data_IF_339930878636
#
_entry.id   IF_339930878636
#
_cell.length_a   1.000
_cell.length_b   1.000
_cell.length_c   1.000
_cell.angle_alpha   90.00
_cell.angle_beta   90.00
_cell.angle_gamma   90.00
#
_symmetry.space_group_name_H-M   'P 1'
#
loop_
_entity.id
_entity.type
_entity.pdbx_description
1 polymer ?
#
# COMPACT_ATOMS: atom_id res chain seq x y z
N UNK A 1 -12.72 -0.34 0.71
CA UNK A 1 -12.26 0.58 -1.02
C UNK A 1 -11.62 -0.57 -1.97
N UNK A 2 -11.73 -0.11 -3.00
CA UNK A 2 -11.26 -0.58 -4.18
C UNK A 2 -9.91 -0.69 -4.46
N UNK A 3 -9.69 -1.53 -5.67
CA UNK A 3 -8.28 -1.69 -5.80
C UNK A 3 -7.86 -0.44 -5.78
N UNK A 4 -7.98 0.35 -7.04
CA UNK A 4 -7.38 1.83 -7.15
C UNK A 4 -7.49 2.84 -6.40
N UNK A 5 -8.28 2.68 -5.36
CA UNK A 5 -8.83 3.83 -4.33
C UNK A 5 -7.73 3.53 -3.08
N UNK A 6 -7.16 2.13 -2.99
CA UNK A 6 -6.09 1.78 -1.93
C UNK A 6 -4.50 2.68 -2.70
N UNK A 7 -4.43 2.08 -4.08
CA UNK A 7 -3.38 2.58 -4.71
C UNK A 7 -3.21 3.85 -4.71
N UNK A 8 -4.54 4.71 -4.92
CA UNK A 8 -4.59 6.29 -4.90
C UNK A 8 -4.36 7.15 -2.96
N UNK A 9 -4.39 5.89 -2.50
CA UNK A 9 -3.83 6.38 -0.28
C UNK A 9 -2.60 6.24 -0.74
N UNK A 10 -1.87 4.95 -1.12
CA UNK A 10 -0.80 4.37 -0.42
C UNK A 10 0.67 4.78 -2.00
N UNK A 11 0.33 5.61 -2.64
CA UNK A 11 1.10 6.15 -3.16
C UNK A 11 1.60 7.62 -2.99
N UNK A 12 1.84 8.12 -4.38
CA UNK A 12 2.97 9.54 -4.11
C UNK A 12 2.13 10.56 -3.06
N UNK A 13 1.26 10.35 -2.68
CA UNK A 13 0.10 11.01 -1.60
C UNK A 13 0.75 11.58 -0.98
N UNK A 14 1.39 10.06 -0.07
CA UNK A 14 2.32 10.28 1.09
C UNK A 14 3.76 9.66 0.85
N UNK A 15 4.25 10.29 0.03
CA UNK A 15 5.31 9.86 -0.76
C UNK A 15 6.49 8.66 -0.56
N UNK A 16 5.02 8.30 -1.41
CA UNK A 16 5.80 6.47 -1.81
C UNK A 16 5.33 6.27 -3.21
N UNK A 17 6.21 5.00 -3.83
CA UNK A 17 6.32 5.22 -5.33
C UNK A 17 4.95 5.29 -6.11
N UNK A 18 4.98 5.62 -7.23
CA UNK A 18 3.97 5.61 -7.93
C UNK A 18 2.70 4.51 -8.31
N UNK A 19 3.59 3.21 -7.89
CA UNK A 19 3.24 1.35 -8.81
C UNK A 19 2.99 1.77 -7.02
N UNK A 20 2.52 1.82 -5.82
CA UNK A 20 1.41 2.22 -4.72
C UNK A 20 1.68 0.67 -4.07
N UNK A 21 0.44 0.18 -3.43
CA UNK A 21 0.52 -1.23 -3.22
C UNK A 21 0.07 -2.12 -4.35
N UNK A 22 -0.97 -2.41 -4.78
CA UNK A 22 -1.17 -3.13 -5.87
C UNK A 22 -0.62 -3.56 -6.93
N UNK A 23 -0.22 -2.42 -7.86
CA UNK A 23 0.32 -1.88 -8.39
C UNK A 23 1.87 -2.56 -8.81
N UNK A 24 2.12 -2.84 -7.38
CA UNK A 24 3.51 -2.85 -7.05
C UNK A 24 3.61 -4.45 -6.82
N UNK A 25 2.54 -4.94 -6.41
CA UNK A 25 2.36 -6.71 -6.72
C UNK A 25 1.81 -7.49 -8.23
N UNK A 26 1.72 -6.58 -9.00
CA UNK A 26 1.56 -6.45 -10.31
C UNK A 26 2.86 -6.65 -10.65
N UNK A 27 3.69 -5.65 -10.56
CA UNK A 27 4.73 -5.55 -11.28
C UNK A 27 6.00 -6.48 -10.52
N UNK A 28 5.61 -6.75 -9.11
CA UNK A 28 6.89 -7.63 -8.57
C UNK A 28 6.26 -9.34 -8.84
N UNK A 29 4.73 -9.15 -9.02
CA UNK A 29 4.51 -10.49 -9.65
C UNK A 29 3.66 -11.39 -8.10
N UNK A 30 2.42 -11.84 -7.89
CA UNK A 30 2.04 -12.43 -6.79
C UNK A 30 2.52 -13.15 -6.29
N UNK A 31 2.75 -14.29 -7.14
CA UNK A 31 3.54 -15.19 -6.44
C UNK A 31 5.17 -15.25 -5.86
N UNK A 32 5.73 -14.09 -5.76
CA UNK A 32 6.82 -13.70 -5.15
C UNK A 32 6.13 -12.84 -3.97
N UNK A 33 4.79 -12.29 -3.55
CA UNK A 33 4.11 -12.10 -2.67
C UNK A 33 3.98 -12.94 -1.91
N UNK A 34 3.15 -14.30 -1.99
CA UNK A 34 3.06 -15.07 -1.81
C UNK A 34 4.23 -16.05 -0.68
N UNK A 35 5.37 -16.03 -1.33
CA UNK A 35 6.47 -16.60 -1.62
C UNK A 35 7.25 -15.87 0.08
N UNK A 36 6.94 -14.62 -0.52
CA UNK A 36 7.71 -13.47 1.10
C UNK A 36 6.55 -13.85 2.01
N UNK A 37 5.75 -13.68 1.80
CA UNK A 37 4.62 -13.43 3.23
C UNK A 37 4.49 -14.86 3.88
N UNK A 38 4.94 -15.99 3.08
CA UNK A 38 4.99 -17.24 3.61
C UNK A 38 6.55 -17.53 4.55
N UNK A 39 7.29 -17.37 3.91
CA UNK A 39 8.90 -16.91 4.07
C UNK A 39 8.26 -16.28 5.58
N UNK A 40 8.50 -15.02 5.19
CA UNK A 40 8.15 -14.05 6.85
C UNK A 40 7.43 -14.96 8.23
N UNK A 41 6.60 -15.30 7.87
CA UNK A 41 5.61 -16.24 8.84
C UNK A 41 6.01 -16.97 9.29
N UNK A 42 6.68 -17.89 8.53
CA UNK A 42 7.35 -19.06 9.14
C UNK A 42 8.71 -18.73 9.63
N UNK A 43 9.15 -17.69 9.68
CA UNK A 43 10.62 -17.40 9.87
C UNK A 43 10.55 -16.63 11.08
N UNK A 44 9.56 -15.66 11.21
CA UNK A 44 9.17 -15.25 12.22
C UNK A 44 8.11 -15.08 13.11
N UNK A 45 7.83 -16.36 13.58
CA UNK A 45 6.68 -17.09 14.54
C UNK A 45 6.30 -16.28 15.83
N UNK A 46 7.47 -15.61 16.08
CA UNK A 46 7.30 -14.57 17.37
C UNK A 46 7.27 -13.21 17.23
N UNK A 47 6.89 -12.67 15.74
CA UNK A 47 6.23 -11.52 15.85
C UNK A 47 4.62 -10.78 16.06
N UNK A 48 4.79 -10.20 16.87
CA UNK A 48 3.34 -9.80 17.64
C UNK A 48 2.18 -9.33 16.14
N UNK A 49 3.00 -9.34 15.02
CA UNK A 49 2.29 -8.89 14.04
C UNK A 49 2.55 -9.97 12.90
N UNK A 50 2.83 -10.88 13.26
CA UNK A 50 3.18 -12.49 11.88
C UNK A 50 1.73 -12.48 11.32
N UNK A 51 0.73 -12.32 11.95
CA UNK A 51 -0.65 -12.18 11.18
C UNK A 51 -1.33 -11.64 10.13
N UNK A 52 -0.14 -10.70 10.24
CA UNK A 52 -0.24 -9.76 8.58
C UNK A 52 -0.37 -10.43 7.68
N UNK A 53 0.97 -11.42 7.54
CA UNK A 53 1.11 -12.72 6.97
C UNK A 53 0.21 -13.51 6.20
N UNK A 54 -0.73 -13.86 7.47
CA UNK A 54 -2.28 -14.70 6.69
C UNK A 54 -2.54 -13.98 5.38
N UNK A 55 -2.35 -14.61 4.44
CA UNK A 55 -2.96 -14.27 2.74
C UNK A 55 -4.53 -14.33 3.29
N UNK A 56 -5.34 -13.25 2.59
CA UNK A 56 -6.06 -13.20 2.27
C UNK A 56 -7.02 -14.18 1.45
N UNK A 57 -8.14 -14.76 1.46
CA UNK A 57 -8.71 -16.01 0.41
C UNK A 57 -8.71 -15.69 -1.40
N UNK A 58 -8.64 -14.20 -1.35
CA UNK A 58 -8.92 -13.58 -2.69
C UNK A 58 -7.10 -13.60 -3.30
N UNK A 59 -6.32 -13.78 -2.51
CA UNK A 59 -5.03 -14.31 -3.53
C UNK A 59 -4.69 -15.31 -3.49
N UNK A 60 -4.87 -16.82 -3.00
CA UNK A 60 -5.19 -17.90 -3.35
C UNK A 60 -5.93 -17.92 -4.38
N UNK A 61 -7.65 -17.38 -4.80
CA UNK A 61 -7.81 -17.55 -5.71
C UNK A 61 -7.45 -17.02 -7.11
N UNK A 62 -6.56 -15.70 -6.64
CA UNK A 62 -5.83 -15.66 -8.03
C UNK A 62 -4.72 -15.87 -8.54
N UNK A 63 -4.07 -16.76 -7.69
CA UNK A 63 -3.40 -18.03 -7.52
C UNK A 63 -3.70 -18.50 -8.85
N UNK A 64 -4.48 -19.43 -8.28
CA UNK A 64 -5.37 -20.51 -8.80
C UNK A 64 -5.74 -20.67 -10.83
N UNK A 65 -6.19 -18.88 -10.77
CA UNK A 65 -6.19 -18.44 -11.82
C UNK A 65 -5.47 -17.80 -12.76
N UNK A 66 -4.10 -18.35 -11.86
CA UNK A 66 -2.45 -17.51 -12.52
C UNK A 66 -2.86 -16.50 -12.99
N UNK A 67 -3.05 -15.11 -12.05
CA UNK A 67 -3.61 -13.61 -12.27
C UNK A 67 -2.67 -13.41 -11.20
N UNK A 68 -1.29 -13.15 -12.15
CA UNK A 68 0.06 -13.30 -11.24
C UNK A 68 0.40 -11.62 -11.29
N UNK A 69 -0.25 -10.83 -12.45
CA UNK A 69 -0.08 -9.68 -12.51
C UNK A 69 0.93 -9.82 -13.77
N UNK A 70 1.62 -8.76 -13.59
CA UNK A 70 2.22 -7.89 -15.23
C UNK A 70 3.09 -9.30 -16.43
N UNK A 71 3.24 -10.28 -15.35
CA UNK A 71 3.94 -10.78 -16.53
C UNK A 71 3.06 -12.04 -16.79
N UNK A 72 1.88 -12.41 -16.24
CA UNK A 72 0.59 -13.57 -16.85
C UNK A 72 -0.32 -12.41 -17.72
N UNK A 73 0.07 -11.06 -17.63
CA UNK A 73 -0.91 -10.42 -18.64
C UNK A 73 -1.79 -9.47 -17.47
N UNK A 74 -2.38 -10.12 -16.56
CA UNK A 74 -3.73 -9.61 -15.51
C UNK A 74 -3.31 -9.99 -13.66
N UNK A 75 -3.20 -9.35 -13.26
CA UNK A 75 -3.49 -9.14 -11.78
C UNK A 75 -4.47 -8.06 -10.71
N UNK A 76 -4.18 -7.56 -10.23
CA UNK A 76 -5.20 -6.73 -9.54
C UNK A 76 -5.17 -5.40 -10.38
N UNK A 77 -4.89 -5.63 -11.47
CA UNK A 77 -5.29 -4.77 -13.19
C UNK A 77 -5.36 -5.77 -14.06
N UNK A 78 -5.81 -4.82 -15.23
CA UNK A 78 -6.20 -5.79 -16.65
C UNK A 78 -5.84 -4.94 -17.76
N UNK A 79 -4.56 -5.22 -18.17
CA UNK A 79 -4.79 -4.14 -19.90
C UNK A 79 -5.96 -4.74 -20.66
N UNK A 80 -6.61 -4.01 -21.47
CA UNK A 80 -7.28 -4.42 -22.60
C UNK A 80 -7.63 -3.06 -23.79
N UNK A 81 -7.72 -3.47 -24.55
CA UNK A 81 -7.88 -3.05 -26.08
C UNK A 81 -9.73 -3.62 -26.55
N UNK A 82 -10.38 -2.28 -26.80
CA UNK A 82 -11.87 -2.45 -26.95
C UNK A 82 -11.66 -2.64 -28.97
N UNK A 83 -12.65 -2.61 -29.33
CA UNK A 83 -12.79 -2.83 -30.70
C UNK A 83 -12.58 -2.02 -32.01
N UNK A 84 -12.28 -0.80 -30.88
CA UNK A 84 -12.11 0.46 -31.88
C UNK A 84 -10.27 0.79 -31.51
N UNK A 85 -9.86 -0.28 -31.32
CA UNK A 85 -8.26 -0.39 -30.69
C UNK A 85 -7.89 0.86 -29.49
N UNK A 86 -8.77 1.10 -28.80
CA UNK A 86 -8.67 1.98 -27.23
C UNK A 86 -7.79 1.10 -26.36
N UNK A 87 -7.01 1.47 -25.44
CA UNK A 87 -6.61 1.34 -24.11
C UNK A 87 -7.31 0.68 -23.61
N UNK A 88 -7.47 0.43 -22.33
CA UNK A 88 -7.57 0.75 -21.43
C UNK A 88 -7.18 0.20 -19.92
N UNK A 89 -7.54 -0.07 -18.53
CA UNK A 89 -7.09 -0.31 -17.81
C UNK A 89 -8.37 -0.80 -16.62
N UNK A 90 -8.73 -1.85 -16.61
CA UNK A 90 -9.24 -2.53 -15.41
C UNK A 90 -8.84 -2.55 -14.12
N UNK A 91 -9.85 -2.67 -12.99
CA UNK A 91 -9.08 -3.00 -11.83
C UNK A 91 -10.08 -4.21 -11.50
N UNK A 92 -9.59 -5.47 -11.30
CA UNK A 92 -10.54 -6.21 -10.22
C UNK A 92 -11.26 -6.10 -8.84
N UNK A 93 -12.62 -6.49 -9.11
CA UNK A 93 -13.01 -6.34 -7.42
C UNK A 93 -12.98 -7.45 -7.10
N UNK A 94 -12.84 -6.90 -5.96
CA UNK A 94 -12.37 -8.36 -5.11
C UNK A 94 -13.26 -9.02 -4.20
N UNK A 95 -14.34 -9.08 -4.58
CA UNK A 95 -15.81 -9.45 -3.73
C UNK A 95 -16.08 -9.84 -4.95
N UNK A 96 -16.45 -9.71 -6.35
CA UNK A 96 -17.40 -10.19 -7.49
C UNK A 96 -15.86 -11.18 -8.03
N UNK A 97 -14.81 -11.25 -8.30
CA UNK A 97 -13.69 -11.45 -8.95
C UNK A 97 -13.76 -11.10 -10.68
N UNK A 98 -15.11 -9.89 -10.91
CA UNK A 98 -14.81 -9.36 -12.36
C UNK A 98 -14.04 -7.92 -12.23
N UNK A 99 -13.24 -7.63 -13.64
CA UNK A 99 -12.79 -6.77 -13.82
C UNK A 99 -13.58 -5.56 -14.56
N UNK A 100 -13.71 -4.57 -13.69
CA UNK A 100 -14.14 -3.45 -13.99
C UNK A 100 -13.39 -2.07 -13.84
N UNK A 101 -13.78 -1.11 -14.61
CA UNK A 101 -13.55 0.11 -15.36
C UNK A 101 -13.19 0.58 -13.50
N UNK A 102 -11.98 1.39 -13.32
CA UNK A 102 -12.00 2.08 -11.98
C UNK A 102 -12.74 2.87 -12.14
N UNK A 103 -13.63 3.29 -10.74
CA UNK A 103 -14.41 4.31 -10.41
C UNK A 103 -13.88 5.30 -9.82
N UNK A 104 -13.53 7.11 -10.37
CA UNK A 104 -12.64 7.97 -9.56
C UNK A 104 -13.21 8.25 -8.48
N UNK A 105 -13.32 7.91 -7.13
CA UNK A 105 -13.60 8.17 -6.06
C UNK A 105 -12.67 9.97 -5.45
N UNK A 106 -13.85 10.50 -5.31
CA UNK A 106 -13.22 11.62 -4.36
C UNK A 106 -13.25 11.90 -3.18
N UNK A 107 -12.25 12.23 -2.76
CA UNK A 107 -11.66 12.46 -0.84
C UNK A 107 -11.86 13.69 -0.90
N UNK A 108 -11.93 14.58 0.04
CA UNK A 108 -11.58 15.86 0.49
C UNK A 108 -10.37 15.81 1.00
N UNK A 109 -10.43 15.17 1.70
CA UNK A 109 -8.99 14.64 2.71
C UNK A 109 -7.57 14.18 1.09
N UNK A 110 -7.89 13.62 0.18
CA UNK A 110 -6.91 13.11 -0.59
C UNK A 110 -6.69 14.86 -2.21
N UNK A 111 -7.92 15.56 -1.83
CA UNK A 111 -7.82 16.61 -2.55
C UNK A 111 -7.17 17.57 -1.97
N UNK A 112 -7.09 18.36 -0.72
CA UNK A 112 -6.35 19.25 0.17
C UNK A 112 -5.08 18.53 -0.13
N UNK A 113 -4.25 17.52 0.31
CA UNK A 113 -3.48 16.52 0.17
C UNK A 113 -2.28 16.71 -1.16
N UNK A 114 -3.28 16.37 -1.51
CA UNK A 114 -2.77 16.80 -3.25
C UNK A 114 -2.17 18.65 -3.59
N UNK A 115 -2.68 19.49 -2.96
CA UNK A 115 -2.70 21.12 -3.22
C UNK A 115 -1.58 20.98 -1.72
N UNK A 116 -0.73 20.44 -1.17
CA UNK A 116 0.20 20.38 -0.53
C UNK A 116 1.06 19.85 -0.57
N UNK A 117 2.31 20.70 -1.03
CA UNK A 117 3.51 20.44 -1.50
C UNK A 117 4.29 20.27 -0.63
N UNK A 118 4.19 20.65 0.08
CA UNK A 118 4.99 20.33 1.79
C UNK A 118 4.69 19.09 2.24
N UNK A 119 5.90 17.76 2.14
CA UNK A 119 5.10 16.12 2.43
C UNK A 119 4.98 16.24 3.70
N UNK A 120 5.44 16.76 5.16
CA UNK A 120 5.06 17.07 6.56
C UNK A 120 4.05 17.56 6.53
N UNK A 121 3.75 18.64 5.99
CA UNK A 121 2.41 19.07 6.53
C UNK A 121 1.33 18.54 5.80
N UNK A 122 1.24 17.13 4.35
CA UNK A 122 0.95 16.47 3.74
C UNK A 122 0.44 15.41 4.79
N UNK A 123 1.19 15.27 5.57
CA UNK A 123 1.29 14.11 6.81
C UNK A 123 0.14 14.46 7.49
N UNK A 124 0.05 15.69 7.71
CA UNK A 124 -0.70 15.62 9.00
C UNK A 124 -2.33 16.23 8.18
N UNK A 125 -2.24 16.95 7.45
CA UNK A 125 -3.73 16.61 5.95
C UNK A 125 -4.42 15.53 6.19
N UNK A 126 -3.57 14.78 5.62
CA UNK A 126 -3.97 12.85 5.87
C UNK A 126 -4.40 12.20 6.76
N UNK A 127 -3.73 12.62 7.79
CA UNK A 127 -4.32 12.22 9.23
C UNK A 127 -4.99 12.85 9.55
N UNK A 128 -5.80 14.34 9.48
CA UNK A 128 -6.53 15.01 10.24
C UNK A 128 -8.30 14.81 9.56
N UNK A 129 -7.77 14.33 8.30
CA UNK A 129 -9.38 13.70 7.81
C UNK A 129 -10.33 13.32 7.95
N UNK A 130 -11.17 13.80 7.71
CA UNK A 130 -13.07 13.71 8.45
C UNK A 130 -13.69 12.58 7.41
N UNK A 131 -13.07 12.51 6.38
CA UNK A 131 -13.83 11.25 5.42
C UNK A 131 -12.84 9.81 5.73
N UNK A 132 -13.49 9.08 4.87
CA UNK A 132 -13.05 7.57 4.90
C UNK A 132 -11.40 7.60 4.24
N UNK A 133 -11.01 8.47 4.26
CA UNK A 133 -9.65 8.40 3.46
C UNK A 133 -8.59 8.94 4.93
N UNK A 134 -9.53 9.87 5.85
CA UNK A 134 -8.39 10.41 6.49
C UNK A 134 -8.56 9.18 8.30
N UNK A 135 -9.85 8.20 8.09
CA UNK A 135 -10.11 7.10 8.56
C UNK A 135 -9.24 6.07 8.51
N UNK A 136 -8.91 5.79 7.30
CA UNK A 136 -7.45 4.58 6.39
C UNK A 136 -6.02 5.55 7.02
N UNK A 137 -5.94 6.24 6.90
CA UNK A 137 -4.62 7.28 6.98
C UNK A 137 -4.22 7.30 9.02
N UNK A 138 -5.32 7.68 9.66
CA UNK A 138 -5.02 7.18 10.96
C UNK A 138 -4.83 5.70 11.57
N UNK A 139 -5.69 4.68 10.79
CA UNK A 139 -5.45 3.47 10.89
C UNK A 139 -4.19 2.87 10.57
N UNK A 140 -3.49 3.22 9.74
CA UNK A 140 -2.58 2.85 8.84
C UNK A 140 -1.40 3.37 9.33
N UNK A 141 -0.92 4.71 9.79
CA UNK A 141 -0.18 5.38 10.63
C UNK A 141 0.09 4.85 12.29
N UNK A 142 -0.95 4.84 12.59
CA UNK A 142 -0.98 4.10 13.82
C UNK A 142 -0.47 3.17 14.39
N UNK A 143 -0.98 2.05 13.23
CA UNK A 143 -0.58 0.59 13.39
C UNK A 143 1.32 0.93 12.81
N UNK A 144 1.63 1.49 12.02
CA UNK A 144 2.65 1.68 11.60
C UNK A 144 3.82 2.09 12.73
N UNK A 145 3.60 3.33 13.48
CA UNK A 145 3.94 3.95 14.33
C UNK A 145 4.15 3.08 15.82
N UNK A 146 3.21 2.01 15.92
CA UNK A 146 3.16 1.64 17.30
C UNK A 146 4.16 0.43 17.10
N UNK A 147 4.24 -0.35 15.46
CA UNK A 147 4.91 -0.90 15.36
C UNK A 147 6.64 -1.28 15.21
N UNK A 148 6.88 -0.01 14.64
CA UNK A 148 8.04 0.85 14.67
C UNK A 148 8.62 1.03 15.81
N UNK A 149 7.79 1.50 16.67
CA UNK A 149 8.34 1.71 18.06
C UNK A 149 8.70 0.77 18.78
N UNK A 150 8.02 -0.36 18.72
CA UNK A 150 8.36 -1.43 19.21
C UNK A 150 9.62 -2.61 18.54
N UNK A 151 10.11 -1.74 17.44
CA UNK A 151 11.88 -2.45 16.92
C UNK A 151 12.74 -1.55 17.86
N UNK A 152 12.44 -0.60 18.16
CA UNK A 152 13.49 -0.18 19.21
C UNK A 152 13.48 -0.60 20.35
N UNK A 153 14.74 -1.18 21.12
CA UNK A 153 16.24 -1.21 20.60
C UNK A 153 16.26 -2.59 19.67
N UNK A 154 15.22 -3.48 19.47
CA UNK A 154 15.55 -4.78 18.67
C UNK A 154 15.97 -4.84 17.37
N UNK A 155 16.08 -4.03 16.57
CA UNK A 155 16.73 -3.75 15.51
C UNK A 155 17.70 -2.56 15.36
N UNK A 156 17.31 -1.60 16.04
CA UNK A 156 18.07 -0.64 16.07
C UNK A 156 17.99 0.34 17.29
N UNK A 157 18.86 0.53 18.53
CA UNK A 157 19.34 1.67 19.19
C UNK A 157 18.52 3.14 18.75
N UNK A 158 19.04 3.52 17.52
CA UNK A 158 18.68 4.52 17.10
C UNK A 158 17.23 4.47 15.99
N UNK A 159 16.28 5.60 15.88
CA UNK A 159 15.14 5.72 15.39
C UNK A 159 15.40 6.15 13.77
N UNK A 160 16.39 7.16 13.59
CA UNK A 160 16.42 7.69 12.42
C UNK A 160 16.84 6.42 11.21
N UNK A 161 17.89 5.15 11.96
CA UNK A 161 17.98 4.30 11.35
C UNK A 161 16.74 3.82 10.72
N UNK A 162 15.73 3.61 11.37
CA UNK A 162 14.82 2.95 10.68
C UNK A 162 14.20 3.72 9.66
N UNK A 163 14.24 4.95 9.91
CA UNK A 163 13.61 5.37 8.53
C UNK A 163 14.45 5.58 7.68
N UNK A 164 16.05 5.75 7.94
CA UNK A 164 16.75 6.04 6.31
C UNK A 164 16.46 4.12 5.93
N UNK A 165 16.25 3.16 6.75
CA UNK A 165 16.11 1.61 5.76
C UNK A 165 14.88 1.89 5.19
N UNK A 166 13.43 2.42 5.78
CA UNK A 166 12.65 2.35 4.49
C UNK A 166 12.34 3.17 3.65
N UNK A 167 13.31 4.42 3.69
CA UNK A 167 13.54 5.11 2.73
C UNK A 167 14.24 4.40 1.69
N UNK A 168 15.59 3.83 1.70
CA UNK A 168 16.84 3.33 1.00
C UNK A 168 16.15 1.81 0.46
N UNK A 169 15.19 0.99 1.42
CA UNK A 169 14.70 0.06 1.01
C UNK A 169 13.70 -0.15 0.03
N UNK A 170 12.42 0.57 0.39
CA UNK A 170 11.18 0.51 0.10
C UNK A 170 10.43 2.02 -1.19
N UNK A 171 11.65 2.73 -1.24
CA UNK A 171 11.70 3.88 -1.88
C UNK A 171 10.92 5.15 -1.33
N UNK A 172 11.02 5.21 0.21
CA UNK A 172 9.94 6.06 0.94
C UNK A 172 10.50 7.69 1.01
N UNK A 173 9.72 8.69 0.77
CA UNK A 173 10.25 10.34 0.94
C UNK A 173 10.48 10.35 2.18
N UNK A 174 10.06 9.79 3.36
CA UNK A 174 9.52 9.81 4.47
C UNK A 174 9.56 8.17 5.57
N UNK A 175 10.32 8.33 6.75
CA UNK A 175 10.50 7.41 7.24
C UNK A 175 9.41 7.33 8.54
N UNK A 176 8.94 6.01 9.04
CA UNK A 176 7.94 6.11 10.03
C UNK A 176 8.06 6.91 11.58
N UNK A 177 9.47 7.26 11.64
CA UNK A 177 9.44 8.51 12.76
C UNK A 177 9.13 9.73 12.31
N UNK A 178 9.91 9.76 11.01
CA UNK A 178 9.47 11.44 10.55
C UNK A 178 8.31 11.94 10.42
N UNK A 179 7.47 10.31 9.58
CA UNK A 179 5.99 10.86 9.79
C UNK A 179 5.45 11.20 10.99
N UNK A 180 5.71 10.45 11.82
CA UNK A 180 5.37 10.53 13.37
C UNK A 180 5.40 11.60 13.74
N UNK A 181 6.31 12.45 13.79
CA UNK A 181 7.15 13.83 13.70
C UNK A 181 6.14 15.01 12.90
N UNK A 182 6.33 14.85 12.01
CA UNK A 182 5.32 15.56 11.13
C UNK A 182 3.95 16.15 11.17
N UNK A 183 3.23 14.50 11.60
CA UNK A 183 1.91 14.39 12.55
C UNK A 183 1.93 14.91 13.95
N UNK A 184 3.00 15.18 14.19
CA UNK A 184 2.80 16.16 16.12
C UNK A 184 2.05 14.97 16.74
N UNK A 185 1.87 13.93 17.01
CA UNK A 185 1.23 13.13 17.91
C UNK A 185 2.39 12.12 18.97
#
# INVERSE_FOLDING_TARGET
LSVSEVDLFTGPVMGRPKSATFRTCDVVGLDTLIHVANGLKNNCPEDEKSHVFDLPDFIEKMQENNWLGSKTGQGFYKKTVDENGKKSILELDLKTFEYKKAEKAKYATIGKAKNTDDLAKRMSVLFEGKDKAGEFYRKIFSGLFSYAACRVPEISDEVYRLDEAMKAGFGWEMGPFEMWDAIGI
#
